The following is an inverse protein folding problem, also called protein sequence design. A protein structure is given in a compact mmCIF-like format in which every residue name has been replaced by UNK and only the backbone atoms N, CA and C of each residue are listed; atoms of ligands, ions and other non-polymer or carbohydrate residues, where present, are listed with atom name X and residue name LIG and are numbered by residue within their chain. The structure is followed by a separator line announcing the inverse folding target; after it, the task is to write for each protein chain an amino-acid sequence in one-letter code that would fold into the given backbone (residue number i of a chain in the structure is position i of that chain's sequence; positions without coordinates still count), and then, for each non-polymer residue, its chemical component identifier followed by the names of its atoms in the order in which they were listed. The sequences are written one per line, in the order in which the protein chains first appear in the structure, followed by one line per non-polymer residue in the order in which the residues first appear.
data_IF_874806586812
#
_entry.id   IF_874806586812
#
_cell.length_a   1.000
_cell.length_b   1.000
_cell.length_c   1.000
_cell.angle_alpha   90.00
_cell.angle_beta   90.00
_cell.angle_gamma   90.00
#
_symmetry.space_group_name_H-M   'P 1'
#
loop_
_entity.id
_entity.type
_entity.pdbx_description
1 polymer ?
#
# COMPACT_ATOMS: atom_id res chain seq x y z
N UNK A 1 5.42 11.63 9.30
CA UNK A 1 4.81 11.03 9.50
C UNK A 1 6.57 9.73 9.05
N UNK A 2 6.82 9.28 10.25
CA UNK A 2 7.20 8.33 10.39
C UNK A 2 7.20 6.78 10.20
N UNK A 3 7.52 6.29 8.82
CA UNK A 3 7.23 4.85 8.68
C UNK A 3 8.60 3.60 8.90
N UNK A 4 8.69 2.82 9.78
CA UNK A 4 9.69 2.20 9.91
C UNK A 4 10.41 1.64 8.59
N UNK A 5 11.54 1.17 8.54
CA UNK A 5 11.64 1.15 7.25
C UNK A 5 11.26 -0.78 7.34
N UNK A 6 11.32 -1.17 8.20
CA UNK A 6 10.64 -2.73 8.28
C UNK A 6 9.35 -3.01 7.90
N UNK A 7 8.12 -1.69 8.05
CA UNK A 7 6.88 -1.86 8.07
C UNK A 7 7.01 -1.65 6.38
N UNK A 8 7.83 -0.47 5.61
CA UNK A 8 7.97 -0.04 3.95
C UNK A 8 8.41 -1.58 3.44
N UNK A 9 9.78 -2.42 4.02
CA UNK A 9 9.80 -3.86 3.78
C UNK A 9 9.05 -4.84 3.57
N UNK A 10 7.92 -5.38 4.57
CA UNK A 10 6.93 -6.06 4.77
C UNK A 10 5.92 -5.41 3.81
N UNK A 11 5.74 -4.16 3.23
CA UNK A 11 4.93 -4.04 2.34
C UNK A 11 5.09 -4.21 0.71
N UNK A 12 6.53 -3.61 0.69
CA UNK A 12 7.12 -4.07 -0.57
C UNK A 12 7.17 -5.40 -1.08
N UNK A 13 7.52 -5.87 -0.03
CA UNK A 13 7.44 -7.78 0.02
C UNK A 13 6.43 -8.57 -0.42
N UNK A 14 5.35 -8.28 -0.21
CA UNK A 14 3.69 -8.34 -0.66
C UNK A 14 3.28 -7.69 -1.54
N UNK A 15 3.63 -6.45 -1.87
CA UNK A 15 3.47 -6.27 -2.97
C UNK A 15 3.64 -7.63 -4.26
N UNK A 16 5.13 -7.40 -3.96
CA UNK A 16 5.69 -8.28 -5.08
C UNK A 16 5.71 -9.56 -5.56
N UNK A 17 5.28 -10.55 -3.93
CA UNK A 17 4.65 -11.49 -4.20
C UNK A 17 3.10 -11.63 -4.64
N UNK A 18 2.48 -10.76 -4.71
CA UNK A 18 0.81 -10.47 -5.35
C UNK A 18 1.04 -10.21 -6.60
N UNK A 19 3.05 -9.90 -6.76
CA UNK A 19 2.77 -9.13 -8.89
C UNK A 19 2.94 -7.96 -8.96
N UNK A 20 1.98 -6.79 -7.79
CA UNK A 20 1.85 -5.53 -8.17
C UNK A 20 3.03 -4.73 -7.68
N UNK A 21 2.76 -3.98 -9.02
CA UNK A 21 3.70 -2.80 -8.99
C UNK A 21 4.35 -2.47 -7.94
N UNK A 22 5.67 -2.36 -7.49
CA UNK A 22 6.12 -1.60 -5.99
C UNK A 22 6.28 0.11 -6.60
N UNK A 23 5.61 0.33 -6.44
CA UNK A 23 5.33 2.33 -6.45
C UNK A 23 5.11 3.27 -4.74
N UNK A 24 5.98 4.05 -4.57
CA UNK A 24 5.79 4.65 -3.51
C UNK A 24 4.22 4.98 -3.25
N UNK A 25 3.39 5.21 -3.96
CA UNK A 25 2.32 6.05 -3.81
C UNK A 25 1.81 4.84 -3.33
N UNK A 26 1.51 3.57 -3.91
CA UNK A 26 1.22 2.20 -3.67
C UNK A 26 1.60 1.87 -2.06
N UNK A 27 3.08 2.10 -1.82
CA UNK A 27 3.40 1.60 -0.66
C UNK A 27 2.90 2.22 0.58
N UNK A 28 2.73 3.86 0.23
CA UNK A 28 2.40 4.94 1.18
C UNK A 28 0.73 4.30 1.71
N UNK A 29 0.09 4.31 0.61
CA UNK A 29 -1.36 3.35 0.77
C UNK A 29 -1.32 2.28 1.64
N UNK A 30 -0.79 1.64 1.38
CA UNK A 30 -1.43 0.36 2.30
C UNK A 30 -0.48 0.46 3.66
N UNK A 31 0.47 1.25 3.52
CA UNK A 31 0.98 1.33 5.11
C UNK A 31 0.04 2.18 5.96
N UNK A 32 -0.53 3.19 5.20
CA UNK A 32 -1.72 3.95 6.08
C UNK A 32 -2.62 3.12 6.18
N UNK A 33 -3.42 1.84 5.02
CA UNK A 33 -4.46 1.70 5.13
C UNK A 33 -4.64 0.17 5.74
N UNK A 34 -3.09 -0.39 6.85
CA UNK A 34 -3.46 -1.71 7.38
C UNK A 34 -3.16 -3.35 6.28
N UNK A 35 -2.27 -2.84 5.02
CA UNK A 35 -2.40 -3.72 4.23
C UNK A 35 -3.05 -4.60 3.64
N UNK A 36 -4.08 -3.83 3.50
CA UNK A 36 -5.82 -4.65 3.01
C UNK A 36 -5.36 -3.09 1.53
N UNK A 37 -5.68 -4.03 0.58
CA UNK A 37 -5.84 -3.20 -1.05
C UNK A 37 -7.65 -3.09 -0.08
N UNK A 38 -7.81 -2.00 0.11
CA UNK A 38 -8.95 -1.64 -0.04
C UNK A 38 -9.40 -1.42 -1.18
N UNK A 39 -9.99 -1.91 -2.21
CA UNK A 39 -10.43 -1.55 -2.95
C UNK A 39 -10.83 -0.04 -2.94
N UNK A 40 -10.00 0.88 -3.92
CA UNK A 40 -10.93 2.55 -3.73
C UNK A 40 -11.72 2.55 -4.21
N UNK A 41 -12.78 2.99 -2.99
CA UNK A 41 -14.28 2.74 -3.21
C UNK A 41 -14.28 3.53 -3.93
N UNK A 42 -14.76 4.02 -4.87
CA UNK A 42 -14.55 4.67 -6.18
C UNK A 42 -15.77 6.02 -5.84
N UNK A 43 -14.60 7.10 -5.63
CA UNK A 43 -15.08 8.53 -5.22
C UNK A 43 -16.18 8.82 -6.55
N UNK A 44 -17.15 7.81 -7.12
CA UNK A 44 -18.29 8.12 -7.82
C UNK A 44 -19.55 8.75 -6.84
N UNK A 45 -19.38 10.15 -7.07
CA UNK A 45 -20.28 11.00 -6.73
C UNK A 45 -20.06 11.92 -5.83
N UNK A 46 -19.26 12.92 -6.23
CA UNK A 46 -19.83 14.53 -6.61
C UNK A 46 -19.20 15.70 -7.63
#
# INVERSE_FOLDING_TARGET
MGFSRDQVKVVVRKLTENGQTVDLNIVLDKLMNGGEIQPQKGWFGR
#
